data_IF_011377499243
#
_entry.id   IF_011377499243
#
_cell.length_a   1.000
_cell.length_b   1.000
_cell.length_c   1.000
_cell.angle_alpha   90.00
_cell.angle_beta   90.00
_cell.angle_gamma   90.00
#
_symmetry.space_group_name_H-M   'P 1'
#
loop_
_entity.id
_entity.type
_entity.pdbx_description
1 polymer ?
#
# COMPACT_ATOMS: atom_id res chain seq x y z
N UNK A 1 -11.64 -34.32 -61.82
CA UNK A 1 -12.24 -33.98 -60.82
C UNK A 1 -11.33 -33.26 -60.11
N UNK A 2 -10.88 -32.30 -59.59
CA UNK A 2 -10.14 -31.19 -58.74
C UNK A 2 -10.95 -31.01 -57.85
N UNK A 3 -11.09 -30.69 -56.64
CA UNK A 3 -11.75 -29.86 -55.81
C UNK A 3 -10.34 -29.30 -55.09
N UNK A 4 -10.83 -27.81 -55.12
CA UNK A 4 -9.47 -27.09 -54.35
C UNK A 4 -10.41 -26.44 -53.55
N UNK A 5 -10.50 -26.89 -52.22
CA UNK A 5 -10.94 -25.98 -51.04
C UNK A 5 -10.43 -24.56 -50.46
N UNK A 6 -10.81 -23.58 -50.78
CA UNK A 6 -10.11 -22.17 -50.34
C UNK A 6 -10.26 -22.72 -48.80
N UNK A 7 -8.97 -22.29 -48.58
CA UNK A 7 -8.43 -21.76 -46.84
C UNK A 7 -8.33 -20.36 -46.64
N UNK A 8 -9.76 -19.92 -45.91
CA UNK A 8 -9.63 -18.65 -45.21
C UNK A 8 -8.88 -18.78 -43.92
N UNK A 9 -7.85 -17.78 -44.17
CA UNK A 9 -7.24 -17.64 -42.88
C UNK A 9 -8.00 -16.81 -42.37
N UNK A 10 -8.81 -16.72 -41.03
CA UNK A 10 -9.25 -16.16 -39.60
C UNK A 10 -8.24 -15.37 -39.16
N UNK A 11 -7.14 -13.91 -39.40
CA UNK A 11 -6.94 -13.85 -38.64
C UNK A 11 -7.33 -13.52 -37.10
N UNK A 12 -7.08 -13.69 -35.87
CA UNK A 12 -8.06 -13.44 -34.39
C UNK A 12 -6.39 -12.12 -34.17
N UNK A 13 -7.02 -10.97 -34.97
CA UNK A 13 -6.12 -9.50 -33.99
C UNK A 13 -6.39 -10.20 -32.59
N UNK A 14 -5.80 -10.31 -31.66
CA UNK A 14 -5.04 -10.64 -30.67
C UNK A 14 -5.88 -8.09 -30.18
N UNK A 15 -6.78 -8.40 -30.01
CA UNK A 15 -6.89 -6.59 -29.00
C UNK A 15 -6.31 -6.91 -27.69
N UNK A 16 -4.87 -6.29 -28.06
CA UNK A 16 -4.32 -5.86 -26.63
C UNK A 16 -4.97 -5.06 -25.99
N UNK A 17 -5.67 -4.68 -24.94
CA UNK A 17 -6.49 -3.49 -24.34
C UNK A 17 -4.74 -2.80 -23.87
N UNK A 18 -4.69 -1.86 -23.95
CA UNK A 18 -3.81 -1.14 -23.48
C UNK A 18 -4.99 -0.20 -22.12
N UNK A 19 -3.96 -0.90 -21.42
CA UNK A 19 -4.24 -0.37 -20.18
C UNK A 19 -4.31 1.24 -20.00
N UNK A 20 -5.29 1.57 -19.96
CA UNK A 20 -5.51 2.81 -20.06
C UNK A 20 -4.55 3.98 -19.03
N UNK A 21 -3.30 4.26 -18.92
CA UNK A 21 -2.52 5.06 -18.31
C UNK A 21 -3.89 6.24 -17.99
N UNK A 22 -3.96 6.40 -16.71
CA UNK A 22 -4.40 7.25 -15.93
C UNK A 22 -3.68 8.78 -16.58
N UNK A 23 -4.49 9.82 -16.81
CA UNK A 23 -4.31 10.81 -17.15
C UNK A 23 -3.27 11.47 -16.23
N UNK A 24 -1.82 12.11 -16.89
CA UNK A 24 -1.03 13.12 -15.81
C UNK A 24 -2.18 13.79 -15.04
N UNK A 25 -1.42 14.40 -13.66
CA UNK A 25 -1.94 14.78 -12.60
C UNK A 25 -3.81 14.07 -12.33
N UNK A 26 -3.98 13.22 -12.22
CA UNK A 26 -4.85 12.31 -11.67
C UNK A 26 -4.81 12.06 -10.26
N UNK A 27 -3.53 11.99 -9.94
CA UNK A 27 -3.70 11.56 -8.30
C UNK A 27 -2.67 12.52 -7.76
N UNK A 28 -3.28 13.52 -7.06
CA UNK A 28 -3.01 14.64 -6.63
C UNK A 28 -2.09 14.73 -5.02
N UNK A 29 -2.29 13.46 -4.29
CA UNK A 29 -2.34 12.93 -3.04
C UNK A 29 -2.13 11.63 -2.88
N UNK A 30 -0.50 11.68 -2.02
CA UNK A 30 0.00 10.55 -1.70
C UNK A 30 -0.26 10.54 -0.03
N UNK A 31 -0.98 8.95 -0.02
CA UNK A 31 -1.23 8.93 1.68
C UNK A 31 -0.34 7.41 2.14
N UNK A 32 0.44 7.43 2.96
CA UNK A 32 1.08 6.52 3.29
C UNK A 32 0.95 6.10 4.83
N UNK A 33 0.29 4.31 4.77
CA UNK A 33 0.45 3.99 6.19
C UNK A 33 1.48 2.84 6.04
N UNK A 34 1.93 2.42 7.27
CA UNK A 34 3.03 1.31 7.47
C UNK A 34 4.08 1.67 8.46
N UNK A 35 5.15 1.06 8.24
CA UNK A 35 6.46 0.45 9.08
C UNK A 35 7.49 1.50 8.49
N UNK A 36 8.51 1.01 9.26
CA UNK A 36 10.13 1.75 9.12
C UNK A 36 10.67 1.47 7.34
N UNK A 37 9.88 0.79 6.46
CA UNK A 37 10.06 1.14 5.10
C UNK A 37 9.47 1.94 4.12
N UNK A 38 8.34 2.77 5.51
CA UNK A 38 7.45 3.70 4.99
C UNK A 38 7.28 5.22 5.45
N UNK A 39 8.07 4.88 6.54
CA UNK A 39 8.56 6.38 7.79
C UNK A 39 9.66 7.06 7.26
N UNK A 40 8.66 8.84 6.92
CA UNK A 40 9.45 9.47 6.57
C UNK A 40 10.63 10.12 7.26
N UNK A 41 10.40 10.23 9.14
CA UNK A 41 10.86 10.98 10.13
C UNK A 41 11.78 9.62 11.11
N UNK A 42 11.55 8.43 11.14
CA UNK A 42 12.51 7.49 11.48
C UNK A 42 12.81 6.87 10.08
N UNK A 43 13.65 7.02 9.40
CA UNK A 43 14.56 6.14 8.26
C UNK A 43 15.38 5.27 8.73
N UNK A 44 15.50 4.08 8.71
CA UNK A 44 16.39 2.75 9.40
C UNK A 44 17.90 3.21 8.68
N UNK A 45 17.83 3.73 7.65
CA UNK A 45 19.09 4.33 6.91
C UNK A 45 19.92 5.05 6.71
N UNK A 46 18.88 5.94 7.46
CA UNK A 46 19.12 7.52 7.70
C UNK A 46 19.25 8.10 6.26
N UNK A 47 18.68 7.10 4.94
CA UNK A 47 18.36 7.85 3.69
C UNK A 47 17.12 8.67 3.28
N UNK A 48 16.53 9.17 2.17
CA UNK A 48 15.50 9.52 1.88
C UNK A 48 14.21 8.25 1.86
N UNK A 49 13.22 8.45 2.19
CA UNK A 49 12.37 7.15 2.46
C UNK A 49 11.55 7.31 0.76
N UNK A 50 10.90 6.32 0.26
CA UNK A 50 10.24 5.94 -0.86
C UNK A 50 9.54 7.06 -1.29
N UNK A 51 8.59 7.23 0.23
CA UNK A 51 7.23 7.99 -0.62
C UNK A 51 7.45 9.66 -0.73
N UNK A 52 8.59 9.91 -0.37
CA UNK A 52 8.90 11.51 -0.38
C UNK A 52 9.32 11.35 -2.12
N UNK A 53 10.16 10.52 -3.04
CA UNK A 53 10.52 10.19 -3.81
C UNK A 53 9.10 10.01 -4.90
N UNK A 54 8.44 9.28 -4.81
CA UNK A 54 7.44 8.78 -5.33
C UNK A 54 6.22 9.98 -5.44
N UNK A 55 5.85 10.85 -3.95
CA UNK A 55 5.11 12.02 -4.47
C UNK A 55 5.77 13.39 -4.95
N UNK A 56 7.29 13.58 -5.28
CA UNK A 56 7.74 13.94 -5.49
C UNK A 56 7.81 13.79 -6.86
N UNK A 57 7.81 13.07 -7.60
CA UNK A 57 7.89 12.61 -9.53
C UNK A 57 6.42 12.42 -9.73
N UNK A 58 5.30 12.02 -8.91
CA UNK A 58 4.25 12.23 -9.25
C UNK A 58 3.60 13.69 -9.10
N UNK A 59 4.53 14.56 -8.71
CA UNK A 59 3.86 15.86 -8.33
C UNK A 59 2.43 16.02 -7.27
N UNK A 60 2.48 15.10 -6.59
CA UNK A 60 1.89 15.01 -5.29
C UNK A 60 1.94 15.26 -3.85
N UNK A 61 0.71 15.60 -3.16
CA UNK A 61 1.36 15.91 -1.74
C UNK A 61 1.46 15.19 -0.94
N UNK A 62 2.30 14.67 -0.11
CA UNK A 62 2.23 13.53 0.75
C UNK A 62 2.01 13.53 2.40
N UNK A 63 1.32 12.99 2.74
CA UNK A 63 0.34 12.78 3.84
C UNK A 63 1.01 11.54 4.16
N UNK A 64 2.10 11.67 5.33
CA UNK A 64 2.90 10.21 6.11
C UNK A 64 2.62 9.84 6.87
N UNK A 65 1.39 9.14 7.29
CA UNK A 65 1.03 8.07 8.66
C UNK A 65 1.73 7.41 9.37
N UNK A 66 2.55 6.59 7.93
CA UNK A 66 3.42 5.87 8.70
C UNK A 66 4.24 6.21 9.64
N UNK A 67 4.80 4.15 10.81
CA UNK A 67 5.72 4.65 12.12
C UNK A 67 6.66 3.40 11.98
N UNK A 68 7.97 3.41 12.41
CA UNK A 68 9.16 2.67 12.55
C UNK A 68 8.58 2.01 13.61
N UNK A 69 9.03 0.82 13.52
CA UNK A 69 8.17 -0.19 14.34
C UNK A 69 6.82 -0.83 14.06
N UNK A 70 6.10 -0.22 13.89
CA UNK A 70 4.57 -0.79 13.37
C UNK A 70 4.09 -1.77 13.29
N UNK A 71 3.18 -2.63 13.84
CA UNK A 71 2.47 -3.79 13.56
C UNK A 71 1.09 -3.56 12.70
N UNK A 72 0.89 -4.51 12.24
CA UNK A 72 -0.35 -4.27 11.54
C UNK A 72 -1.83 -3.45 12.25
N UNK A 73 -1.21 -4.67 13.64
CA UNK A 73 -2.50 -4.33 14.82
C UNK A 73 -1.23 -5.08 15.65
N UNK A 74 -1.23 -4.20 17.19
CA UNK A 74 -0.69 -4.86 18.06
C UNK A 74 -1.66 -5.74 18.52
N UNK A 75 -3.06 -6.13 18.38
CA UNK A 75 -3.55 -7.43 19.03
C UNK A 75 -3.24 -8.66 18.21
N UNK A 76 -2.46 -8.39 17.69
CA UNK A 76 -2.05 -9.28 16.58
C UNK A 76 -0.54 -10.00 16.90
N UNK A 77 0.51 -8.72 17.16
CA UNK A 77 1.64 -9.07 17.42
C UNK A 77 1.95 -7.74 18.23
N UNK A 78 1.77 -7.73 19.65
CA UNK A 78 2.36 -6.41 20.38
C UNK A 78 3.88 -5.92 20.11
N UNK A 79 3.49 -5.06 20.06
CA UNK A 79 5.24 -3.94 20.24
C UNK A 79 4.90 -2.48 20.78
N UNK A 80 5.85 -2.26 20.83
CA UNK A 80 5.69 -0.91 21.72
C UNK A 80 5.92 -0.03 20.85
N UNK A 81 5.15 -0.05 19.90
CA UNK A 81 5.00 0.63 18.48
C UNK A 81 3.53 1.47 18.01
N UNK A 82 3.59 2.19 16.94
CA UNK A 82 2.16 3.08 16.94
C UNK A 82 2.00 1.95 15.94
N UNK A 83 1.01 1.21 16.00
CA UNK A 83 0.38 0.23 15.27
C UNK A 83 -0.30 1.12 14.17
N UNK A 84 -0.69 0.23 12.83
CA UNK A 84 -1.75 0.97 11.79
C UNK A 84 -2.76 0.60 12.19
N UNK A 85 -3.62 -0.22 12.65
CA UNK A 85 -4.91 0.33 13.57
C UNK A 85 -5.43 0.68 14.62
N UNK A 86 -4.22 0.40 15.64
CA UNK A 86 -4.67 1.17 17.12
C UNK A 86 -4.30 2.85 16.65
N UNK A 87 -3.56 3.10 15.85
CA UNK A 87 -2.64 4.13 15.91
C UNK A 87 -2.66 5.34 14.47
N UNK A 88 -2.23 4.11 13.65
CA UNK A 88 -2.41 5.15 11.83
C UNK A 88 -3.25 5.68 11.67
N UNK A 89 -4.46 4.77 11.63
CA UNK A 89 -5.47 4.84 11.44
C UNK A 89 -6.61 5.80 11.87
N UNK A 90 -6.93 5.83 13.36
CA UNK A 90 -7.31 6.73 14.04
C UNK A 90 -6.51 8.55 13.93
N UNK A 91 -5.60 8.14 13.74
CA UNK A 91 -4.89 9.70 13.68
C UNK A 91 -5.40 10.45 12.12
N UNK A 92 -5.40 9.47 11.27
CA UNK A 92 -5.89 9.72 9.55
C UNK A 92 -7.70 10.25 10.05
N UNK A 93 -8.30 9.39 11.02
CA UNK A 93 -9.45 9.73 10.50
C UNK A 93 -10.26 10.83 11.12
N UNK A 94 -8.68 11.00 12.47
CA UNK A 94 -9.26 12.40 13.75
C UNK A 94 -8.63 13.32 12.88
N UNK A 95 -8.03 13.49 11.84
CA UNK A 95 -7.53 14.53 11.10
C UNK A 95 -8.72 14.58 9.90
N UNK A 96 -9.43 14.07 9.26
CA UNK A 96 -10.20 14.04 8.27
C UNK A 96 -11.60 14.83 9.10
N UNK A 97 -11.56 13.99 9.99
CA UNK A 97 -13.34 14.36 10.35
C UNK A 97 -13.34 15.52 11.28
N UNK A 98 -12.21 16.38 11.83
CA UNK A 98 -11.94 17.57 12.35
C UNK A 98 -11.83 18.56 11.00
N UNK A 99 -11.90 18.47 9.92
CA UNK A 99 -11.33 19.35 9.12
C UNK A 99 -9.66 19.69 8.67
N UNK A 100 -8.91 19.23 9.55
CA UNK A 100 -7.45 19.87 9.32
C UNK A 100 -6.51 19.17 8.13
N UNK A 101 -7.28 17.62 7.92
CA UNK A 101 -6.89 17.30 6.55
C UNK A 101 -8.07 17.08 5.70
N UNK A 102 -8.39 17.24 4.51
CA UNK A 102 -9.39 17.78 3.65
C UNK A 102 -8.81 16.58 2.06
N UNK A 103 -9.06 15.38 1.70
CA UNK A 103 -9.05 14.80 0.33
C UNK A 103 -9.76 14.61 -0.05
N UNK A 104 -9.76 14.59 -1.77
CA UNK A 104 -10.57 13.94 -2.72
C UNK A 104 -9.76 12.02 -2.81
N UNK A 105 -10.95 11.57 -2.04
CA UNK A 105 -10.51 10.14 -2.30
C UNK A 105 -10.34 9.76 -4.37
N UNK A 106 -10.96 10.43 -4.52
CA UNK A 106 -10.93 9.92 -6.34
C UNK A 106 -9.17 10.59 -6.63
N UNK A 107 -9.11 11.70 -6.27
CA UNK A 107 -7.33 12.34 -6.39
C UNK A 107 -6.23 12.05 -5.41
N UNK A 108 -6.75 10.62 -4.30
CA UNK A 108 -5.90 10.72 -3.41
C UNK A 108 -5.60 8.85 -3.93
N UNK A 109 -4.09 8.61 -3.82
CA UNK A 109 -3.49 7.39 -3.62
C UNK A 109 -3.31 7.16 -2.16
N UNK A 110 -4.00 5.76 -1.58
CA UNK A 110 -3.49 5.29 -0.19
C UNK A 110 -2.51 3.75 -0.77
N UNK A 111 -1.84 3.92 0.21
CA UNK A 111 -0.64 2.51 0.44
C UNK A 111 -0.32 2.45 1.68
N UNK A 112 0.20 0.97 1.96
CA UNK A 112 0.24 0.13 2.98
C UNK A 112 1.11 -0.67 3.02
N UNK A 113 2.13 -0.28 3.37
CA UNK A 113 3.05 -1.53 3.54
C UNK A 113 3.89 -1.73 5.01
N UNK A 114 3.73 -2.68 5.27
CA UNK A 114 3.30 -3.88 6.63
C UNK A 114 3.84 -4.88 6.63
N UNK A 115 4.13 -5.43 8.09
CA UNK A 115 4.13 -7.34 8.10
C UNK A 115 5.27 -7.35 8.44
N UNK A 116 6.52 -6.34 8.29
CA UNK A 116 7.88 -7.08 8.64
C UNK A 116 8.24 -7.10 10.44
N UNK A 117 7.29 -6.13 10.72
CA UNK A 117 7.55 -6.39 12.38
C UNK A 117 6.62 -7.26 12.91
N UNK A 118 5.75 -7.48 12.77
CA UNK A 118 4.28 -8.63 12.83
C UNK A 118 5.48 -9.46 13.08
N UNK A 119 5.84 -10.41 12.01
CA UNK A 119 6.41 -11.82 11.93
C UNK A 119 8.10 -11.63 11.98
N UNK A 120 8.35 -10.65 11.03
CA UNK A 120 9.84 -10.73 10.76
C UNK A 120 10.90 -10.39 12.54
N UNK A 121 12.42 -9.65 11.57
CA UNK A 121 13.49 -9.64 12.49
C UNK A 121 13.54 -11.14 12.67
N UNK A 122 12.92 -12.09 13.47
CA UNK A 122 13.47 -13.22 14.24
C UNK A 122 12.03 -14.10 13.96
N UNK A 123 10.83 -13.87 13.94
CA UNK A 123 10.27 -14.51 13.99
C UNK A 123 9.58 -15.40 13.18
N UNK A 124 9.95 -15.21 11.45
CA UNK A 124 8.93 -15.42 10.48
C UNK A 124 9.43 -17.28 10.53
N UNK A 125 11.21 -17.13 10.57
CA UNK A 125 11.54 -18.75 10.48
C UNK A 125 11.55 -19.60 11.62
N UNK A 126 11.36 -18.45 12.76
CA UNK A 126 11.57 -19.27 14.38
C UNK A 126 10.19 -20.13 14.64
N UNK A 127 9.02 -18.93 14.35
CA UNK A 127 7.50 -19.19 14.86
C UNK A 127 7.84 -18.28 16.30
N UNK A 128 8.66 -17.75 17.04
CA UNK A 128 8.80 -17.09 17.92
C UNK A 128 7.83 -16.06 18.59
N UNK A 129 7.15 -15.68 17.27
CA UNK A 129 5.69 -15.09 17.36
C UNK A 129 4.17 -16.34 17.18
N UNK A 130 3.17 -15.55 18.27
CA UNK A 130 1.88 -16.21 17.88
C UNK A 130 1.33 -15.64 16.26
N UNK A 131 1.96 -14.59 15.97
CA UNK A 131 1.07 -14.34 14.82
C UNK A 131 1.84 -15.18 13.39
N UNK A 132 0.67 -15.60 12.57
CA UNK A 132 0.70 -15.89 11.18
C UNK A 132 0.72 -15.35 10.05
N UNK A 133 1.44 -15.35 8.90
CA UNK A 133 1.38 -15.03 7.60
C UNK A 133 -0.07 -14.74 7.35
N UNK A 134 -1.34 -15.67 7.63
CA UNK A 134 -2.99 -15.55 7.32
C UNK A 134 -2.99 -14.02 8.25
N UNK A 135 -3.08 -14.16 9.40
CA UNK A 135 -3.15 -13.39 10.16
C UNK A 135 -2.94 -11.78 9.79
N UNK A 136 -1.81 -11.48 9.91
CA UNK A 136 -0.75 -10.70 9.09
C UNK A 136 -1.66 -9.95 7.77
N UNK A 137 -1.96 -10.95 6.75
CA UNK A 137 -2.26 -10.66 5.15
C UNK A 137 -4.06 -10.07 5.76
N UNK A 138 -4.64 -11.52 6.47
CA UNK A 138 -5.94 -10.63 7.00
C UNK A 138 -6.47 -9.02 7.38
N UNK A 139 -5.37 -9.24 8.30
CA UNK A 139 -5.09 -8.02 9.27
C UNK A 139 -4.83 -6.69 7.50
N UNK A 140 -4.25 -6.74 6.15
CA UNK A 140 -3.63 -6.10 6.13
C UNK A 140 -4.72 -5.58 4.60
N UNK A 141 -5.67 -7.11 4.75
CA UNK A 141 -6.78 -6.94 3.35
C UNK A 141 -7.72 -6.05 4.37
N UNK A 142 -8.10 -6.08 5.56
CA UNK A 142 -9.18 -5.16 6.27
C UNK A 142 -8.58 -3.78 6.01
N UNK A 143 -7.49 -3.43 6.22
CA UNK A 143 -7.20 -2.10 6.28
C UNK A 143 -7.94 -1.49 5.17
N UNK A 144 -8.18 -2.31 3.64
CA UNK A 144 -9.07 -1.28 2.82
C UNK A 144 -10.44 -1.08 3.21
N UNK A 145 -10.63 -1.86 4.14
CA UNK A 145 -12.64 -2.39 4.52
C UNK A 145 -12.77 -0.96 5.41
N UNK A 146 -11.68 0.16 5.91
CA UNK A 146 -12.28 0.92 6.85
C UNK A 146 -12.20 2.35 6.52
#
# INVERSE_FOLDING_TARGET
MKFAIPATIVALASAVQAVEQLPAGTIKNLVTFGDSYTDIVSVGDGGTAWPVYAAGYAHAQLFPFAKSGATCSNNITSRPFPSVFESQLPAYFSETKNGTLKLDAEETLYTLWIGTNDVGANALLTGSDNASIVDVVECTINWVKV
#
